data_IF_480846313024
#
_entry.id   IF_480846313024
#
_cell.length_a   1.000
_cell.length_b   1.000
_cell.length_c   1.000
_cell.angle_alpha   90.00
_cell.angle_beta   90.00
_cell.angle_gamma   90.00
#
_symmetry.space_group_name_H-M   'P 1'
#
loop_
_entity.id
_entity.type
_entity.pdbx_description
1 polymer ?
#
# COMPACT_ATOMS: atom_id res chain seq x y z
N UNK A 1 28.51 -35.66 1.38
CA UNK A 1 27.62 -35.72 0.26
C UNK A 1 26.38 -36.47 0.29
N UNK A 2 26.27 -36.14 1.87
CA UNK A 2 24.61 -36.31 2.66
C UNK A 2 23.87 -35.48 2.73
N UNK A 3 24.66 -34.30 2.94
CA UNK A 3 24.15 -32.77 3.15
C UNK A 3 23.46 -32.14 1.47
N UNK A 4 24.27 -32.76 0.23
CA UNK A 4 23.76 -32.17 -1.05
C UNK A 4 21.95 -32.96 -1.20
N UNK A 5 22.15 -33.89 -0.76
CA UNK A 5 21.06 -35.30 -0.80
C UNK A 5 19.79 -34.36 -0.01
N UNK A 6 20.05 -33.73 0.97
CA UNK A 6 19.64 -33.02 1.81
C UNK A 6 18.70 -31.87 1.44
N UNK A 7 19.99 -30.90 0.94
CA UNK A 7 19.69 -29.79 0.50
C UNK A 7 18.82 -28.92 -0.73
N UNK A 8 19.16 -30.18 -1.80
CA UNK A 8 18.07 -30.28 -2.77
C UNK A 8 16.86 -30.13 -2.82
N UNK A 9 16.32 -31.32 -2.11
CA UNK A 9 14.79 -31.44 -2.19
C UNK A 9 14.37 -30.10 -1.28
N UNK A 10 14.89 -29.41 -0.34
CA UNK A 10 14.62 -28.48 0.55
C UNK A 10 14.82 -27.17 -0.63
N UNK A 11 15.67 -27.28 -1.67
CA UNK A 11 15.47 -25.94 -2.55
C UNK A 11 14.52 -26.37 -3.48
N UNK A 12 13.91 -27.61 -3.98
CA UNK A 12 12.97 -27.76 -5.04
C UNK A 12 11.52 -27.49 -3.92
N UNK A 13 11.30 -27.71 -2.92
CA UNK A 13 10.39 -27.58 -2.24
C UNK A 13 10.11 -25.67 -2.05
N UNK A 14 10.90 -25.24 -1.63
CA UNK A 14 10.77 -23.59 -1.63
C UNK A 14 10.16 -23.20 -3.09
N UNK A 15 10.99 -23.86 -3.76
CA UNK A 15 10.53 -23.26 -5.40
C UNK A 15 9.28 -23.40 -5.38
N UNK A 16 8.83 -24.72 -5.54
CA UNK A 16 7.20 -25.16 -5.41
C UNK A 16 6.45 -24.39 -4.57
N UNK A 17 6.51 -23.88 -2.77
CA UNK A 17 6.12 -23.27 -2.39
C UNK A 17 5.98 -21.24 -2.95
N UNK A 18 7.05 -20.99 -3.73
CA UNK A 18 6.81 -19.43 -4.30
C UNK A 18 6.12 -19.53 -5.41
N UNK A 19 5.64 -20.69 -6.27
CA UNK A 19 4.58 -20.87 -6.71
C UNK A 19 3.42 -20.80 -6.89
N UNK A 20 3.04 -21.85 -5.91
CA UNK A 20 1.75 -21.41 -5.44
C UNK A 20 1.59 -20.27 -4.74
N UNK A 21 2.61 -19.75 -3.95
CA UNK A 21 2.27 -18.54 -3.82
C UNK A 21 2.37 -17.14 -4.87
N UNK A 22 2.87 -17.47 -5.64
CA UNK A 22 2.37 -16.61 -6.74
C UNK A 22 0.86 -16.44 -7.00
N UNK A 23 0.53 -17.97 -7.24
CA UNK A 23 -1.00 -18.71 -7.76
C UNK A 23 -1.75 -17.93 -6.70
N UNK A 24 -1.39 -18.28 -5.29
CA UNK A 24 -2.64 -17.51 -4.22
C UNK A 24 -2.63 -16.13 -4.47
N UNK A 25 -1.71 -15.16 -4.30
CA UNK A 25 -1.44 -14.16 -4.53
C UNK A 25 -2.87 -13.16 -5.61
N UNK A 26 -2.73 -13.76 -6.56
CA UNK A 26 -3.34 -13.13 -7.52
C UNK A 26 -4.91 -13.56 -7.66
N UNK A 27 -5.07 -14.93 -7.03
CA UNK A 27 -6.56 -15.48 -7.18
C UNK A 27 -7.17 -15.14 -5.83
N UNK A 28 -6.40 -14.73 -4.27
CA UNK A 28 -6.66 -14.65 -2.93
C UNK A 28 -6.72 -13.71 -2.40
N UNK A 29 -5.23 -13.35 -2.23
CA UNK A 29 -4.80 -12.47 -1.69
C UNK A 29 -4.69 -10.82 -1.93
N UNK A 30 -4.35 -10.91 -3.29
CA UNK A 30 -4.76 -9.29 -4.38
C UNK A 30 -6.34 -8.96 -3.76
N UNK A 31 -7.31 -9.87 -3.80
CA UNK A 31 -8.98 -9.71 -3.23
C UNK A 31 -8.96 -8.91 -2.13
N UNK A 32 -8.49 -9.32 -1.37
CA UNK A 32 -8.19 -9.65 0.00
C UNK A 32 -8.08 -8.05 0.95
N UNK A 33 -8.91 -7.31 1.63
CA UNK A 33 -8.23 -6.21 2.39
C UNK A 33 -8.10 -6.50 3.84
N UNK A 34 -6.91 -7.16 4.34
CA UNK A 34 -6.79 -7.50 5.48
C UNK A 34 -6.02 -6.91 6.50
N UNK A 35 -5.94 -6.52 7.54
CA UNK A 35 -4.79 -6.00 8.90
C UNK A 35 -3.80 -6.75 8.90
N UNK A 36 -2.83 -6.08 8.78
CA UNK A 36 -1.53 -6.36 8.55
C UNK A 36 -0.80 -7.53 9.81
N UNK A 37 -1.40 -6.91 11.04
CA UNK A 37 -1.55 -7.38 12.49
C UNK A 37 -2.66 -8.63 12.60
N UNK A 38 -3.27 -8.98 12.03
CA UNK A 38 -3.72 -10.28 11.82
C UNK A 38 -3.05 -11.51 11.22
N UNK A 39 -2.80 -10.54 9.73
CA UNK A 39 -1.95 -12.23 9.64
C UNK A 39 -0.98 -12.21 10.01
N UNK A 40 0.06 -11.61 11.12
CA UNK A 40 0.94 -12.28 11.83
C UNK A 40 0.49 -12.59 12.80
N UNK A 41 -0.32 -12.21 13.32
CA UNK A 41 -1.19 -13.25 14.59
C UNK A 41 -1.33 -15.08 14.23
N UNK A 42 -2.03 -14.81 12.75
CA UNK A 42 -2.21 -15.65 12.08
C UNK A 42 -0.70 -16.95 11.94
N UNK A 43 0.09 -16.43 11.39
CA UNK A 43 1.17 -16.85 10.93
C UNK A 43 1.88 -17.42 12.68
N UNK A 44 2.01 -16.69 13.27
CA UNK A 44 2.81 -16.57 14.63
C UNK A 44 2.02 -18.20 15.50
N UNK A 45 0.38 -17.88 15.65
CA UNK A 45 0.01 -19.20 16.08
C UNK A 45 0.12 -20.30 14.69
N UNK A 46 0.13 -20.59 13.92
CA UNK A 46 0.35 -21.19 13.16
C UNK A 46 1.52 -22.07 13.19
N UNK A 47 2.49 -21.01 13.44
CA UNK A 47 3.89 -21.79 13.76
C UNK A 47 4.06 -22.26 14.76
N UNK A 48 3.76 -21.67 16.41
CA UNK A 48 3.81 -22.07 17.28
C UNK A 48 2.80 -22.92 18.05
N UNK A 49 1.88 -22.98 17.61
CA UNK A 49 0.72 -24.03 18.09
C UNK A 49 1.45 -25.84 17.83
N UNK A 50 1.64 -25.76 16.75
CA UNK A 50 2.05 -27.10 15.85
C UNK A 50 3.50 -27.97 17.16
N UNK A 51 4.29 -26.74 17.00
CA UNK A 51 5.38 -26.77 17.38
C UNK A 51 5.46 -27.17 19.12
N UNK A 52 4.02 -26.66 20.30
CA UNK A 52 4.07 -26.63 21.25
C UNK A 52 3.02 -28.44 21.72
N UNK A 53 1.57 -28.57 20.53
CA UNK A 53 1.27 -29.55 20.58
C UNK A 53 2.05 -30.86 20.45
N UNK A 54 2.26 -30.82 19.09
CA UNK A 54 3.10 -32.31 18.73
C UNK A 54 4.23 -32.42 18.85
N UNK A 55 5.01 -31.38 19.50
CA UNK A 55 6.26 -32.08 20.09
C UNK A 55 7.06 -32.76 19.98
N UNK A 56 7.73 -33.09 18.32
CA UNK A 56 8.20 -33.64 17.46
C UNK A 56 8.12 -35.06 17.32
N UNK A 57 6.71 -34.96 17.11
CA UNK A 57 5.89 -35.75 16.47
C UNK A 57 5.40 -35.80 14.97
N UNK A 58 5.46 -34.46 14.44
CA UNK A 58 5.47 -33.88 13.17
C UNK A 58 6.84 -34.68 12.35
N UNK A 59 6.40 -35.75 11.26
CA UNK A 59 7.63 -36.35 11.09
C UNK A 59 7.43 -36.61 9.63
N UNK A 60 8.45 -36.70 8.65
CA UNK A 60 8.19 -36.70 7.20
C UNK A 60 7.71 -35.48 6.34
N UNK A 61 6.64 -35.63 5.56
CA UNK A 61 5.98 -34.86 4.56
C UNK A 61 5.18 -34.04 5.24
N UNK A 62 4.35 -34.16 6.16
CA UNK A 62 3.38 -33.27 6.98
C UNK A 62 4.40 -32.17 7.67
N UNK A 63 5.91 -32.60 8.13
CA UNK A 63 6.49 -31.30 8.59
C UNK A 63 6.81 -29.96 7.44
N UNK A 64 7.06 -30.37 6.32
CA UNK A 64 7.63 -29.91 4.66
C UNK A 64 6.12 -28.99 4.72
N UNK A 65 4.60 -29.78 4.87
CA UNK A 65 3.95 -28.99 4.76
C UNK A 65 3.29 -27.84 5.16
N UNK A 66 3.45 -28.22 6.82
CA UNK A 66 3.02 -27.16 7.98
C UNK A 66 4.41 -26.10 7.59
N UNK A 67 5.30 -26.43 7.47
CA UNK A 67 6.25 -25.26 7.60
C UNK A 67 6.24 -24.52 6.11
N UNK A 68 5.39 -24.99 4.67
CA UNK A 68 5.23 -24.35 3.87
C UNK A 68 3.57 -23.17 3.51
N UNK A 69 3.16 -23.89 4.49
CA UNK A 69 1.53 -23.34 5.25
C UNK A 69 2.08 -21.77 5.60
N UNK A 70 3.09 -22.06 6.44
CA UNK A 70 3.72 -21.49 7.53
C UNK A 70 4.19 -19.76 6.79
N UNK A 71 5.27 -19.87 5.79
CA UNK A 71 6.00 -19.59 4.66
C UNK A 71 4.80 -18.71 4.35
N UNK A 72 3.73 -19.51 3.52
CA UNK A 72 2.90 -18.68 2.43
C UNK A 72 2.04 -17.50 3.58
N UNK A 73 2.02 -18.16 4.38
CA UNK A 73 1.50 -16.76 5.68
C UNK A 73 2.36 -15.86 5.82
N UNK A 74 3.62 -16.08 6.55
CA UNK A 74 4.35 -15.03 6.20
C UNK A 74 4.89 -14.33 5.47
N UNK A 75 5.17 -14.68 4.05
CA UNK A 75 5.33 -13.78 3.03
C UNK A 75 3.71 -13.46 2.50
N UNK A 76 3.23 -13.72 2.63
CA UNK A 76 1.53 -12.69 2.51
C UNK A 76 2.04 -11.83 3.91
N UNK A 77 2.36 -11.57 4.60
CA UNK A 77 2.46 -10.49 5.92
C UNK A 77 3.35 -9.49 5.33
N UNK A 78 4.67 -10.26 5.01
CA UNK A 78 5.75 -8.94 4.28
C UNK A 78 5.11 -8.65 3.07
N UNK A 79 3.86 -8.94 2.14
CA UNK A 79 3.87 -8.45 1.22
C UNK A 79 2.84 -7.33 1.53
N UNK A 80 1.80 -7.07 2.77
CA UNK A 80 0.95 -6.68 3.66
C UNK A 80 2.04 -4.74 4.17
N UNK A 81 3.10 -5.54 4.43
CA UNK A 81 3.58 -4.62 5.11
C UNK A 81 4.68 -3.59 3.73
N UNK A 82 4.37 -4.38 2.76
CA UNK A 82 5.22 -3.29 1.48
C UNK A 82 6.12 -3.63 1.17
N UNK A 83 7.62 -4.78 1.79
CA UNK A 83 8.50 -5.08 1.95
C UNK A 83 8.93 -5.21 -0.25
N UNK A 84 7.86 -5.77 -0.54
CA UNK A 84 7.82 -5.55 -2.09
C UNK A 84 7.47 -4.79 -3.00
N UNK A 85 7.39 -3.42 -2.30
CA UNK A 85 7.30 -2.20 -3.10
C UNK A 85 6.03 -1.84 -3.90
N UNK A 86 5.52 -2.76 -4.00
CA UNK A 86 3.90 -2.21 -4.11
C UNK A 86 2.66 -1.74 -3.89
N UNK A 87 3.28 -1.03 -2.44
CA UNK A 87 2.81 -0.35 -1.74
C UNK A 87 3.46 1.08 -1.97
N UNK A 88 4.70 1.34 -2.77
CA UNK A 88 4.82 2.16 -3.44
C UNK A 88 3.77 3.19 -4.61
N UNK A 89 3.29 2.11 -4.81
CA UNK A 89 2.36 2.84 -6.09
C UNK A 89 0.72 2.94 -5.27
N UNK A 90 0.77 3.12 -3.79
CA UNK A 90 -0.53 3.69 -4.01
C UNK A 90 -0.43 4.99 -4.49
N UNK A 91 -1.19 4.97 -5.90
CA UNK A 91 -2.12 6.39 -6.40
C UNK A 91 -1.86 7.30 -5.62
N UNK A 92 -0.86 8.37 -6.10
CA UNK A 92 -1.49 9.46 -4.69
C UNK A 92 -2.37 9.71 -3.79
N UNK A 93 -2.30 8.89 -2.75
CA UNK A 93 -3.82 9.42 -1.76
C UNK A 93 -3.70 10.60 -1.73
N UNK A 94 -4.42 11.34 -3.26
CA UNK A 94 -4.97 12.74 -3.20
C UNK A 94 -5.19 12.73 -1.43
N UNK A 95 -4.63 13.61 -1.02
CA UNK A 95 -5.58 14.16 0.31
C UNK A 95 -6.55 15.00 -0.26
N UNK A 96 -7.57 14.53 -0.66
CA UNK A 96 -8.82 14.90 -0.53
C UNK A 96 -9.50 15.09 0.75
N UNK A 97 -8.53 14.55 1.59
CA UNK A 97 -9.07 14.61 3.22
C UNK A 97 -8.68 16.20 3.93
N UNK A 98 -9.03 17.52 3.04
CA UNK A 98 -8.90 18.66 3.46
C UNK A 98 -7.84 19.44 2.31
N UNK A 99 -7.45 19.10 0.77
CA UNK A 99 -7.02 20.14 -0.08
C UNK A 99 -7.99 20.23 -1.05
N UNK A 100 -8.82 20.34 -0.83
CA UNK A 100 -10.15 20.86 -2.38
C UNK A 100 -9.30 22.63 -2.63
N UNK A 101 -8.78 22.40 -3.32
CA UNK A 101 -8.33 23.31 -4.48
C UNK A 101 -9.38 24.15 -5.07
N UNK A 102 -10.21 24.66 -3.85
CA UNK A 102 -11.29 25.67 -4.44
C UNK A 102 -10.16 27.10 -4.95
N UNK A 103 -11.05 27.01 -5.89
CA UNK A 103 -10.50 28.39 -6.89
C UNK A 103 -10.54 29.45 -5.99
N UNK A 104 -9.60 29.92 -5.62
CA UNK A 104 -9.87 31.02 -4.87
C UNK A 104 -10.30 32.17 -5.93
N UNK A 105 -11.53 32.63 -4.91
CA UNK A 105 -12.46 33.68 -5.85
C UNK A 105 -11.51 35.40 -6.49
N UNK A 106 -11.79 35.56 -7.48
CA UNK A 106 -11.01 36.71 -7.96
C UNK A 106 -11.12 37.84 -6.83
N UNK A 107 -9.97 38.58 -6.71
CA UNK A 107 -9.68 39.04 -5.24
C UNK A 107 -10.64 40.33 -6.14
N UNK A 108 -11.86 40.74 -5.29
CA UNK A 108 -12.47 41.62 -5.21
C UNK A 108 -12.39 43.33 -5.50
N UNK A 109 -11.92 43.26 -6.62
CA UNK A 109 -10.88 44.75 -6.85
C UNK A 109 -12.04 45.75 -6.53
N UNK A 110 -13.14 45.87 -5.51
CA UNK A 110 -13.73 46.89 -5.03
C UNK A 110 -13.26 48.43 -4.88
N UNK A 111 -13.36 49.27 -5.78
CA UNK A 111 -14.28 50.02 -5.69
C UNK A 111 -14.15 51.17 -4.49
N UNK A 112 -13.71 52.13 -5.13
CA UNK A 112 -13.64 53.72 -3.85
C UNK A 112 -12.12 53.81 -4.15
N UNK A 113 -11.58 54.91 -4.52
CA UNK A 113 -11.95 56.65 -5.67
C UNK A 113 -10.57 56.55 -5.42
N UNK A 114 -10.27 57.53 -6.83
CA UNK A 114 -10.60 58.80 -7.32
C UNK A 114 -10.69 58.48 -8.81
N UNK A 115 -11.55 58.37 -9.50
CA UNK A 115 -11.33 58.58 -10.86
C UNK A 115 -11.71 59.87 -10.88
N UNK A 116 -10.35 61.04 -11.03
CA UNK A 116 -10.37 62.30 -11.16
C UNK A 116 -10.53 61.98 -12.46
N UNK A 117 -12.16 62.47 -12.81
CA UNK A 117 -12.35 62.86 -14.22
C UNK A 117 -11.97 64.46 -14.57
N UNK A 118 -10.80 64.54 -14.68
CA UNK A 118 -10.14 65.65 -15.55
C UNK A 118 -11.38 65.81 -16.57
N UNK A 119 -12.50 66.75 -15.99
CA UNK A 119 -13.47 67.76 -16.52
C UNK A 119 -12.26 68.76 -17.42
N UNK A 120 -12.60 68.40 -19.09
CA UNK A 120 -12.03 69.26 -19.66
C UNK A 120 -12.57 70.75 -19.32
N UNK A 121 -12.34 71.41 -18.80
CA UNK A 121 -12.75 72.64 -19.22
C UNK A 121 -13.27 73.56 -20.49
N UNK A 122 -14.46 73.10 -20.94
CA UNK A 122 -14.21 73.55 -22.47
C UNK A 122 -14.37 75.25 -22.57
N UNK A 123 -13.28 75.64 -23.07
CA UNK A 123 -13.47 77.12 -23.23
C UNK A 123 -14.29 77.87 -23.90
N UNK A 124 -15.64 78.29 -23.31
CA UNK A 124 -16.38 79.06 -24.17
C UNK A 124 -16.06 80.22 -24.31
N UNK A 125 -15.00 80.60 -25.12
CA UNK A 125 -15.35 82.74 -25.59
C UNK A 125 -16.36 83.17 -25.39
N UNK A 126 -16.61 83.70 -24.55
CA UNK A 126 -17.87 84.80 -25.33
C UNK A 126 -17.29 85.80 -25.51
N UNK A 127 -17.39 86.18 -27.14
CA UNK A 127 -16.88 87.62 -27.93
C UNK A 127 -18.39 88.58 -27.03
N UNK A 128 -17.74 89.77 -26.95
CA UNK A 128 -18.23 91.18 -26.75
C UNK A 128 -17.90 92.13 -26.97
#
# INVERSE_FOLDING_TARGET
MEFLKAFIPMLIMVIIILLVYNALKIFVFDNIKVNKWVILVIAAVIFAVPNIIWSGKIVGVWQYLHMGVFLIFFLWFMDLIGLYGKGAKKKPKVETRNGVIKAKAKPNRIKDGSMEVISAKSKTRKKK
#
